data_IF_927077002410
#
_entry.id   IF_927077002410
#
_cell.length_a   1.000
_cell.length_b   1.000
_cell.length_c   1.000
_cell.angle_alpha   90.00
_cell.angle_beta   90.00
_cell.angle_gamma   90.00
#
_symmetry.space_group_name_H-M   'P 1'
#
loop_
_entity.id
_entity.type
_entity.pdbx_description
1 polymer ?
#
# COMPACT_ATOMS: atom_id res chain seq x y z
N UNK A 1 -58.63 52.08 23.39
CA UNK A 1 -59.50 51.92 22.45
C UNK A 1 -58.69 50.89 20.98
N UNK A 2 -59.40 49.79 21.00
CA UNK A 2 -58.55 48.78 19.97
C UNK A 2 -57.08 47.94 19.68
N UNK A 3 -57.64 46.54 20.59
CA UNK A 3 -56.90 45.75 20.26
C UNK A 3 -56.26 45.15 18.98
N UNK A 4 -55.11 44.13 18.76
CA UNK A 4 -54.94 43.51 18.02
C UNK A 4 -53.91 42.42 18.12
N UNK A 5 -54.43 41.15 18.18
CA UNK A 5 -53.32 39.78 18.90
C UNK A 5 -52.18 39.30 17.94
N UNK A 6 -51.29 38.44 18.78
CA UNK A 6 -50.51 37.89 18.60
C UNK A 6 -49.66 37.42 17.32
N UNK A 7 -48.31 36.97 17.71
CA UNK A 7 -47.68 35.50 17.47
C UNK A 7 -46.21 35.75 17.96
N UNK A 8 -46.27 34.85 18.89
CA UNK A 8 -45.32 34.51 19.63
C UNK A 8 -44.79 33.03 18.30
N UNK A 9 -43.88 33.53 17.74
CA UNK A 9 -43.32 32.21 16.87
C UNK A 9 -42.16 31.84 17.18
N UNK A 10 -42.12 31.02 18.18
CA UNK A 10 -40.93 30.15 18.81
C UNK A 10 -40.25 29.60 17.22
N UNK A 11 -38.67 29.75 17.22
CA UNK A 11 -37.84 28.96 16.29
C UNK A 11 -37.40 27.85 17.06
N UNK A 12 -37.40 26.50 16.57
CA UNK A 12 -36.92 25.57 16.88
C UNK A 12 -35.15 25.22 16.63
N UNK A 13 -34.51 24.15 17.93
CA UNK A 13 -33.68 23.52 18.11
C UNK A 13 -32.97 23.00 16.58
N UNK A 14 -31.51 23.56 16.13
CA UNK A 14 -31.43 23.15 15.17
C UNK A 14 -29.90 23.89 15.05
N UNK A 15 -29.08 22.77 14.90
CA UNK A 15 -27.39 22.46 14.50
C UNK A 15 -26.09 23.49 14.92
N UNK A 16 -25.46 22.94 16.08
CA UNK A 16 -24.28 23.38 15.72
C UNK A 16 -23.22 23.38 14.37
N UNK A 17 -23.06 24.62 13.72
CA UNK A 17 -22.18 24.59 12.95
C UNK A 17 -20.96 24.10 13.22
N UNK A 18 -20.94 22.37 12.93
CA UNK A 18 -18.85 21.62 12.43
C UNK A 18 -18.33 22.89 11.67
N UNK A 19 -17.53 23.32 12.92
CA UNK A 19 -16.60 23.83 12.00
C UNK A 19 -15.45 22.77 11.60
N UNK A 20 -15.55 22.04 9.86
CA UNK A 20 -14.85 21.72 9.34
C UNK A 20 -13.61 22.59 9.39
N UNK A 21 -12.38 22.08 10.01
CA UNK A 21 -11.07 22.48 9.79
C UNK A 21 -10.54 22.69 8.83
N UNK A 22 -10.73 23.18 7.48
CA UNK A 22 -10.05 23.18 6.33
C UNK A 22 -8.56 23.12 6.29
N UNK A 23 -8.14 21.53 6.04
CA UNK A 23 -6.84 20.85 6.46
C UNK A 23 -5.88 21.67 4.92
N UNK A 24 -4.83 22.42 4.84
CA UNK A 24 -3.95 22.59 4.25
C UNK A 24 -2.97 21.68 3.65
N UNK A 25 -2.96 21.74 1.87
CA UNK A 25 -2.44 20.58 1.64
C UNK A 25 -0.72 20.24 2.41
N UNK A 26 -0.35 21.33 2.43
CA UNK A 26 0.96 20.89 3.26
C UNK A 26 0.56 20.32 4.65
N UNK A 27 -0.48 20.36 5.48
CA UNK A 27 -0.83 19.95 6.38
C UNK A 27 -1.59 18.58 5.89
N UNK A 28 -2.10 18.25 5.18
CA UNK A 28 -2.12 16.81 5.00
C UNK A 28 -1.01 16.32 4.26
N UNK A 29 0.12 16.82 3.47
CA UNK A 29 1.14 15.71 3.02
C UNK A 29 2.12 15.65 4.82
N UNK A 30 2.31 16.27 5.66
CA UNK A 30 2.20 15.83 6.96
C UNK A 30 1.28 15.07 7.78
N UNK A 31 -0.14 15.27 7.14
CA UNK A 31 -0.64 13.71 7.51
C UNK A 31 -0.36 13.22 6.81
N UNK A 32 0.16 12.63 6.01
CA UNK A 32 0.10 11.81 4.61
C UNK A 32 0.96 9.77 5.07
N UNK A 33 1.10 10.43 6.72
CA UNK A 33 1.11 8.96 7.15
C UNK A 33 -0.01 8.50 7.69
N UNK A 34 -1.19 9.11 7.28
CA UNK A 34 -2.51 7.84 7.74
C UNK A 34 -2.01 6.55 6.50
N UNK A 35 -1.66 6.99 5.42
CA UNK A 35 -1.34 5.25 4.68
C UNK A 35 -0.12 4.39 5.41
N UNK A 36 0.75 5.15 6.06
CA UNK A 36 1.90 4.33 6.28
C UNK A 36 1.41 4.60 7.83
N UNK A 37 0.38 4.02 8.55
CA UNK A 37 -0.38 3.91 10.12
C UNK A 37 -0.07 2.88 10.73
N UNK A 38 1.34 2.87 11.71
CA UNK A 38 1.73 1.92 12.42
C UNK A 38 2.69 0.87 11.76
N UNK A 39 3.31 1.48 10.44
CA UNK A 39 4.77 1.40 9.57
C UNK A 39 5.39 2.34 10.33
N UNK A 40 7.06 1.48 9.92
CA UNK A 40 8.33 1.84 10.46
C UNK A 40 8.75 2.58 9.70
N UNK A 41 8.75 2.31 8.24
CA UNK A 41 9.04 2.60 6.88
C UNK A 41 7.54 3.88 6.21
N UNK A 42 8.26 5.08 6.15
CA UNK A 42 7.63 6.32 4.82
C UNK A 42 8.27 6.63 3.62
N UNK A 43 7.62 6.35 2.46
CA UNK A 43 7.86 5.87 0.87
C UNK A 43 8.29 7.41 0.94
N UNK A 44 9.11 8.40 1.15
CA UNK A 44 9.95 9.63 0.29
C UNK A 44 10.22 9.22 -0.78
N UNK A 45 10.00 11.07 -1.06
CA UNK A 45 10.15 10.70 -2.79
C UNK A 45 11.75 10.21 -3.79
N UNK A 46 12.73 10.72 -2.24
CA UNK A 46 14.00 9.93 -3.06
C UNK A 46 13.87 8.57 -2.88
N UNK A 47 13.66 8.29 -1.58
CA UNK A 47 13.41 6.60 -1.93
C UNK A 47 12.61 5.89 -2.56
N UNK A 48 11.87 6.44 -3.72
CA UNK A 48 11.16 6.27 -4.82
C UNK A 48 12.07 6.26 -5.82
N UNK A 49 12.98 7.55 -5.94
CA UNK A 49 13.60 7.53 -7.11
C UNK A 49 14.87 6.57 -7.01
N UNK A 50 15.39 6.29 -5.88
CA UNK A 50 16.67 5.33 -5.62
C UNK A 50 16.20 3.85 -5.78
N UNK A 51 15.08 3.40 -5.36
CA UNK A 51 14.09 2.15 -5.39
C UNK A 51 14.10 2.41 -6.95
N UNK A 52 13.53 3.45 -8.39
CA UNK A 52 13.46 3.19 -9.68
C UNK A 52 14.84 2.48 -9.85
N UNK A 53 16.05 3.01 -9.79
CA UNK A 53 17.03 2.98 -10.16
C UNK A 53 17.62 1.88 -10.07
N UNK A 54 17.87 1.24 -8.90
CA UNK A 54 17.85 0.02 -7.83
C UNK A 54 17.01 -0.99 -8.86
N UNK A 55 15.55 -1.20 -9.06
CA UNK A 55 14.70 -1.77 -9.68
C UNK A 55 15.12 -1.62 -11.33
N UNK A 56 16.02 -0.81 -11.73
CA UNK A 56 15.88 -0.60 -13.69
C UNK A 56 17.31 -1.85 -13.87
N UNK A 57 18.50 -1.25 -12.19
CA UNK A 57 19.70 -2.21 -12.60
C UNK A 57 18.91 -3.73 -12.02
N UNK A 58 18.37 -3.96 -11.16
CA UNK A 58 18.22 -5.45 -10.62
C UNK A 58 17.39 -6.30 -12.09
N UNK A 59 16.75 -5.50 -12.63
CA UNK A 59 16.10 -5.93 -14.02
C UNK A 59 17.17 -6.52 -15.11
N UNK A 60 18.32 -5.80 -15.05
CA UNK A 60 19.26 -5.81 -16.13
C UNK A 60 19.92 -6.99 -15.67
N UNK A 61 20.63 -7.35 -14.35
CA UNK A 61 21.38 -8.09 -13.43
C UNK A 61 20.76 -9.22 -13.52
N UNK A 62 19.81 -10.00 -13.70
CA UNK A 62 18.95 -11.46 -13.50
C UNK A 62 18.61 -11.19 -12.45
N UNK A 63 17.66 -10.42 -11.74
CA UNK A 63 16.40 -10.64 -10.89
C UNK A 63 17.42 -11.20 -9.46
N UNK A 64 18.74 -10.95 -9.11
CA UNK A 64 18.99 -11.58 -8.09
C UNK A 64 18.76 -9.71 -6.80
N UNK A 65 18.34 -10.52 -5.95
CA UNK A 65 17.97 -9.90 -4.30
C UNK A 65 19.28 -9.02 -4.19
N UNK A 66 19.21 -7.69 -3.39
CA UNK A 66 20.62 -7.01 -3.03
C UNK A 66 20.51 -7.12 -1.87
N UNK A 67 19.57 -7.27 -0.93
CA UNK A 67 19.22 -6.59 0.32
C UNK A 67 18.78 -7.98 1.50
N UNK A 68 18.10 -8.37 1.07
CA UNK A 68 17.16 -9.70 1.81
C UNK A 68 18.06 -11.00 1.38
N UNK A 69 18.28 -11.59 2.43
CA UNK A 69 18.54 -13.18 2.08
C UNK A 69 18.01 -14.25 1.70
N UNK A 70 17.88 -15.04 0.99
CA UNK A 70 16.99 -16.14 0.42
C UNK A 70 15.85 -16.71 1.16
N UNK A 71 16.27 -16.52 2.81
CA UNK A 71 15.14 -16.87 3.80
C UNK A 71 14.32 -15.73 3.77
N UNK A 72 14.79 -14.68 3.98
CA UNK A 72 13.88 -13.43 4.32
C UNK A 72 12.73 -12.98 3.03
N UNK A 73 13.16 -13.76 1.95
CA UNK A 73 12.53 -13.56 0.54
C UNK A 73 11.51 -14.53 0.73
N UNK A 74 11.76 -15.56 1.22
CA UNK A 74 10.62 -16.75 1.31
C UNK A 74 9.29 -16.22 2.39
N UNK A 75 10.19 -15.97 3.25
CA UNK A 75 9.24 -15.48 4.47
C UNK A 75 8.38 -14.30 4.16
N UNK A 76 8.83 -13.16 3.71
CA UNK A 76 8.12 -12.19 3.46
C UNK A 76 7.41 -12.13 1.77
N UNK A 77 7.70 -13.08 1.31
CA UNK A 77 6.93 -13.41 0.32
C UNK A 77 5.68 -14.36 0.42
N UNK A 78 5.70 -15.23 1.52
CA UNK A 78 4.53 -15.83 1.87
C UNK A 78 4.22 -14.67 2.65
N UNK A 79 4.18 -14.13 3.69
CA UNK A 79 3.41 -13.04 4.18
C UNK A 79 2.96 -12.30 3.15
N UNK A 80 3.11 -11.15 2.61
CA UNK A 80 2.65 -11.01 1.24
C UNK A 80 1.67 -11.48 0.43
N UNK A 81 1.96 -12.95 -0.22
CA UNK A 81 0.56 -13.78 -0.87
C UNK A 81 -0.52 -14.05 0.43
N UNK A 82 -0.65 -13.73 1.73
CA UNK A 82 -1.75 -14.11 2.33
C UNK A 82 -2.59 -12.82 2.42
N UNK A 83 -1.62 -11.45 2.17
CA UNK A 83 -2.08 -10.32 2.01
C UNK A 83 -3.09 -9.85 0.85
N UNK A 84 -2.15 -9.95 -0.26
CA UNK A 84 -2.89 -9.96 -1.69
C UNK A 84 -2.77 -11.52 -2.31
N UNK A 85 -3.26 -12.63 -2.13
CA UNK A 85 -3.46 -13.95 -2.67
C UNK A 85 -3.72 -13.88 -4.54
N UNK A 86 -2.71 -14.75 -4.78
CA UNK A 86 -2.79 -15.30 -6.47
C UNK A 86 -4.44 -16.31 -6.19
N UNK A 87 -5.65 -15.74 -6.78
CA UNK A 87 -6.48 -16.13 -7.20
C UNK A 87 -7.15 -16.45 -8.80
N UNK A 88 -8.28 -16.26 -9.30
CA UNK A 88 -8.62 -15.96 -10.82
C UNK A 88 -7.36 -14.55 -11.27
N UNK A 89 -6.43 -13.98 -10.98
CA UNK A 89 -6.20 -13.01 -11.58
C UNK A 89 -4.86 -13.14 -10.18
N UNK A 90 -3.70 -12.27 -10.92
CA UNK A 90 -2.19 -12.52 -10.34
C UNK A 90 -2.05 -11.63 -9.23
N UNK A 91 -1.45 -12.09 -7.98
CA UNK A 91 -1.12 -11.74 -6.56
C UNK A 91 0.13 -11.56 -6.55
N UNK A 92 0.38 -10.85 -5.11
CA UNK A 92 1.74 -10.33 -4.81
C UNK A 92 2.52 -10.98 -5.03
N UNK A 93 2.78 -12.49 -5.47
CA UNK A 93 4.03 -12.57 -5.62
C UNK A 93 4.26 -12.75 -7.38
N UNK A 94 2.98 -12.97 -8.44
CA UNK A 94 3.17 -12.38 -9.37
C UNK A 94 3.89 -11.03 -9.79
N UNK A 95 3.17 -9.94 -8.61
CA UNK A 95 3.58 -8.72 -9.24
C UNK A 95 4.70 -8.38 -8.69
N UNK A 96 6.02 -9.41 -8.09
CA UNK A 96 6.79 -8.84 -7.77
C UNK A 96 7.31 -8.23 -6.63
N UNK A 97 6.35 -8.41 -5.39
CA UNK A 97 6.35 -7.39 -4.40
C UNK A 97 7.48 -7.64 -3.72
N UNK A 98 8.32 -8.80 -3.37
CA UNK A 98 9.52 -9.31 -2.78
C UNK A 98 10.57 -8.15 -3.22
N UNK A 99 10.64 -8.36 -4.42
CA UNK A 99 11.73 -7.37 -5.29
C UNK A 99 11.32 -5.70 -4.51
N UNK A 100 10.30 -5.10 -4.78
CA UNK A 100 9.92 -3.95 -4.36
C UNK A 100 10.54 -3.92 -2.81
N UNK A 101 9.92 -4.68 -1.56
CA UNK A 101 10.87 -5.18 -0.40
C UNK A 101 11.92 -4.96 -0.39
N UNK A 102 13.06 -5.74 -1.45
CA UNK A 102 14.03 -5.46 -1.59
C UNK A 102 15.02 -4.47 -1.60
N UNK A 103 13.96 -3.71 -2.82
CA UNK A 103 14.89 -2.29 -3.04
C UNK A 103 14.32 -0.82 -2.10
N UNK A 104 13.24 -0.60 -1.55
CA UNK A 104 13.20 -0.25 -0.33
C UNK A 104 13.78 -0.12 0.66
N UNK A 105 14.55 -1.38 1.07
CA UNK A 105 14.98 -1.95 1.57
C UNK A 105 16.69 -1.78 1.69
N UNK A 106 16.58 -0.85 0.65
CA UNK A 106 18.27 -0.32 -0.15
C UNK A 106 19.01 0.44 1.26
N UNK A 107 20.34 1.08 1.05
CA UNK A 107 20.87 1.85 1.20
C UNK A 107 20.43 3.11 2.61
N UNK A 108 20.57 2.92 3.84
CA UNK A 108 20.06 3.64 4.62
C UNK A 108 18.68 3.43 5.32
N UNK A 109 18.58 1.85 5.09
CA UNK A 109 17.29 1.42 6.23
C UNK A 109 17.44 0.55 6.84
N UNK A 110 18.88 0.30 7.58
CA UNK A 110 19.06 -0.75 7.93
C UNK A 110 18.59 -0.86 9.70
N UNK A 111 18.01 0.32 10.24
CA UNK A 111 17.13 0.19 11.21
C UNK A 111 15.79 -0.07 11.07
N UNK A 112 15.03 -0.09 9.86
CA UNK A 112 14.17 -0.54 9.74
C UNK A 112 13.88 -1.96 9.14
N UNK A 113 15.09 -2.79 8.96
CA UNK A 113 15.16 -3.94 8.19
C UNK A 113 15.29 -4.79 9.70
N UNK A 114 16.22 -4.12 10.74
CA UNK A 114 16.43 -5.17 11.50
C UNK A 114 14.68 -4.89 12.57
N UNK A 115 13.95 -4.21 12.50
CA UNK A 115 12.44 -4.14 12.95
C UNK A 115 12.00 -4.96 12.40
N UNK A 116 11.86 -5.37 11.20
CA UNK A 116 11.16 -6.27 9.99
C UNK A 116 12.05 -7.54 10.96
N UNK A 117 13.39 -8.02 10.73
CA UNK A 117 14.02 -9.29 11.14
C UNK A 117 13.53 -9.27 12.41
N UNK A 118 13.52 -8.67 13.76
CA UNK A 118 12.83 -8.81 15.08
C UNK A 118 11.21 -8.88 15.19
N UNK A 119 10.34 -7.96 13.73
CA UNK A 119 9.18 -8.90 13.72
C UNK A 119 9.19 -10.50 13.04
N UNK A 120 9.54 -10.59 12.26
CA UNK A 120 9.77 -12.39 11.69
C UNK A 120 10.15 -13.31 12.85
N UNK A 121 10.91 -12.86 13.23
CA UNK A 121 11.45 -13.94 14.06
C UNK A 121 11.01 -14.03 15.15
N UNK A 122 10.11 -13.02 15.51
CA UNK A 122 8.45 -13.31 16.85
C UNK A 122 7.63 -14.52 16.46
N UNK A 123 7.04 -14.06 14.77
CA UNK A 123 6.30 -14.68 14.26
C UNK A 123 6.80 -16.23 14.00
N UNK A 124 7.98 -16.30 13.71
CA UNK A 124 8.51 -17.35 13.67
C UNK A 124 8.53 -18.31 15.03
N UNK A 125 9.09 -17.63 15.53
CA UNK A 125 8.71 -18.11 17.42
C UNK A 125 7.51 -18.65 17.78
N UNK A 126 6.60 -18.14 17.48
CA UNK A 126 5.07 -18.35 17.55
C UNK A 126 4.64 -19.90 16.48
N UNK A 127 4.98 -19.30 15.28
CA UNK A 127 4.86 -20.98 14.89
C UNK A 127 5.17 -22.00 15.33
N UNK A 128 6.80 -21.69 15.57
CA UNK A 128 7.09 -23.13 16.41
C UNK A 128 6.61 -23.43 18.04
N UNK A 129 5.96 -22.45 18.47
CA UNK A 129 5.41 -22.58 19.61
C UNK A 129 4.02 -23.60 19.37
N UNK A 130 3.00 -23.15 18.45
CA UNK A 130 1.84 -23.03 18.07
C UNK A 130 1.50 -24.48 16.91
N UNK A 131 2.30 -24.80 16.32
CA UNK A 131 2.27 -25.59 15.00
C UNK A 131 3.67 -26.37 15.08
N UNK A 132 4.58 -26.21 15.52
CA UNK A 132 5.81 -27.02 15.59
C UNK A 132 6.60 -26.52 14.14
N UNK A 133 6.58 -25.73 13.58
CA UNK A 133 7.38 -25.04 12.56
C UNK A 133 8.42 -24.40 12.64
N UNK A 134 9.65 -23.72 12.23
CA UNK A 134 10.18 -23.02 12.79
C UNK A 134 10.50 -22.01 11.43
N UNK A 135 9.62 -21.88 10.22
CA UNK A 135 9.48 -21.31 9.47
C UNK A 135 8.38 -21.02 9.01
N UNK A 136 7.83 -19.78 8.58
CA UNK A 136 6.62 -19.21 8.61
C UNK A 136 6.08 -20.05 7.38
N UNK A 137 6.96 -19.81 5.99
CA UNK A 137 6.65 -19.88 5.03
C UNK A 137 6.60 -21.66 4.80
N UNK A 138 6.50 -22.45 5.74
CA UNK A 138 6.35 -23.64 5.63
C UNK A 138 5.14 -24.04 6.28
N UNK A 139 4.21 -23.28 7.27
CA UNK A 139 2.98 -23.15 7.85
C UNK A 139 1.93 -23.70 6.37
N UNK A 140 0.63 -24.53 6.90
CA UNK A 140 -0.23 -24.15 5.96
C UNK A 140 -0.90 -22.94 6.04
N UNK A 141 -1.97 -22.70 4.46
CA UNK A 141 -2.13 -21.45 4.59
C UNK A 141 -3.16 -21.11 6.25
N UNK A 142 -4.07 -21.92 6.05
CA UNK A 142 -4.70 -21.40 7.45
C UNK A 142 -4.14 -21.05 8.60
N UNK A 143 -2.73 -21.88 9.34
CA UNK A 143 -2.06 -21.62 10.15
C UNK A 143 -1.33 -20.25 9.86
N UNK A 144 -1.03 -19.79 8.33
CA UNK A 144 -0.35 -18.74 8.26
C UNK A 144 -1.61 -17.71 8.38
N UNK A 145 -2.95 -17.22 8.04
CA UNK A 145 -3.38 -16.61 8.50
C UNK A 145 -4.28 -16.44 9.48
N UNK A 146 -4.24 -17.21 10.79
CA UNK A 146 -4.00 -17.53 11.99
C UNK A 146 -3.85 -16.68 12.66
N UNK A 147 -1.65 -16.78 12.64
CA UNK A 147 -1.14 -16.30 13.22
C UNK A 147 -0.25 -14.59 12.35
N UNK A 148 -1.32 -14.04 11.20
CA UNK A 148 -0.90 -12.96 10.59
C UNK A 148 -1.90 -12.28 11.45
N UNK A 149 -3.45 -13.03 11.94
CA UNK A 149 -4.15 -12.51 12.56
C UNK A 149 -3.93 -12.04 14.08
N UNK A 150 -3.01 -12.68 14.48
CA UNK A 150 -2.91 -12.17 16.12
C UNK A 150 -2.13 -11.03 16.40
N UNK A 151 -1.13 -10.89 14.84
CA UNK A 151 -0.01 -10.24 14.73
C UNK A 151 -0.53 -8.36 14.12
N UNK A 152 -1.67 -8.80 13.60
CA UNK A 152 -2.53 -7.39 12.68
C UNK A 152 -1.97 -5.95 13.13
N UNK A 153 -1.97 -5.98 14.53
CA UNK A 153 -1.91 -4.73 15.29
C UNK A 153 -0.52 -4.38 15.51
N UNK A 154 0.51 -5.05 15.29
CA UNK A 154 2.37 -4.95 14.95
C UNK A 154 2.67 -3.80 14.15
N UNK A 155 3.72 -3.72 14.64
CA UNK A 155 4.53 -2.76 13.71
C UNK A 155 5.08 -3.00 12.40
N UNK A 156 5.56 -4.41 12.46
CA UNK A 156 6.02 -5.27 11.68
C UNK A 156 4.76 -5.78 10.72
N UNK A 157 3.75 -6.63 11.06
CA UNK A 157 2.71 -6.33 10.15
C UNK A 157 1.98 -5.95 9.60
N UNK A 158 1.72 -4.39 9.72
CA UNK A 158 1.51 -3.05 9.30
C UNK A 158 2.76 -2.42 8.15
N UNK A 159 3.66 -2.64 8.63
CA UNK A 159 4.49 -2.40 7.36
C UNK A 159 4.65 -3.25 6.52
N UNK A 160 5.12 -4.65 6.62
CA UNK A 160 4.55 -5.37 5.63
C UNK A 160 3.58 -5.45 4.37
N UNK A 161 1.90 -5.13 5.52
CA UNK A 161 1.21 -4.83 4.64
C UNK A 161 1.13 -3.65 3.68
N UNK A 162 1.89 -2.66 4.56
CA UNK A 162 2.10 -1.33 3.53
C UNK A 162 2.98 -1.17 2.17
N UNK A 163 3.71 -2.27 2.38
CA UNK A 163 5.24 -2.67 1.73
C UNK A 163 3.83 -3.42 0.40
N UNK A 164 3.59 -4.29 0.73
CA UNK A 164 2.85 -5.11 -0.08
C UNK A 164 1.78 -4.47 -0.76
N UNK A 165 1.03 -3.68 -0.41
CA UNK A 165 0.11 -2.70 -1.26
C UNK A 165 0.79 -2.14 -1.81
N UNK A 166 1.99 -1.44 -1.49
CA UNK A 166 2.52 -0.32 -1.99
C UNK A 166 3.28 -1.13 -3.71
N UNK A 167 4.16 -1.66 -3.23
CA UNK A 167 4.42 -3.08 -4.16
C UNK A 167 3.21 -3.50 -5.36
N UNK A 168 1.94 -3.76 -4.99
CA UNK A 168 1.29 -4.28 -5.87
C UNK A 168 0.84 -2.98 -6.93
N UNK A 169 0.63 -2.05 -6.46
CA UNK A 169 -0.14 -0.81 -7.36
C UNK A 169 1.27 0.11 -7.16
N UNK A 170 2.20 0.10 -7.07
CA UNK A 170 2.99 1.10 -7.75
C UNK A 170 3.16 0.83 -8.79
N UNK A 171 3.87 1.84 -10.09
CA UNK A 171 4.22 2.18 -11.10
C UNK A 171 5.71 0.96 -10.95
N UNK A 172 5.75 -0.08 -11.68
CA UNK A 172 6.66 -1.34 -12.32
C UNK A 172 8.01 -1.11 -12.54
N UNK A 173 8.13 0.30 -12.49
CA UNK A 173 9.67 0.87 -12.35
C UNK A 173 10.48 0.92 -11.18
N UNK A 174 9.57 0.56 -9.79
CA UNK A 174 9.74 0.63 -8.50
C UNK A 174 10.65 -0.92 -8.06
N UNK A 175 10.08 -1.82 -8.76
CA UNK A 175 10.73 -3.31 -8.53
C UNK A 175 9.38 -4.11 -7.92
N UNK A 176 8.56 -3.73 -7.68
CA UNK A 176 6.79 -4.08 -7.77
C UNK A 176 5.70 -4.26 -9.09
N UNK A 177 4.49 -4.49 -8.92
CA UNK A 177 3.92 -4.43 -9.86
C UNK A 177 4.16 -4.77 -11.31
N UNK A 178 4.95 -5.77 -11.47
CA UNK A 178 5.49 -6.62 -12.38
C UNK A 178 4.07 -6.90 -13.55
N UNK A 179 4.90 -6.11 -14.95
CA UNK A 179 3.46 -6.38 -16.19
C UNK A 179 2.46 -5.87 -15.59
N UNK A 180 2.45 -4.68 -14.62
CA UNK A 180 1.47 -3.73 -14.46
C UNK A 180 0.46 -4.54 -13.79
N UNK A 181 0.13 -5.83 -13.76
CA UNK A 181 -0.96 -6.50 -12.92
C UNK A 181 -1.64 -5.86 -12.37
N UNK A 182 -1.26 -4.82 -11.30
CA UNK A 182 -1.80 -4.59 -9.79
C UNK A 182 -3.00 -3.09 -10.96
N UNK A 183 -2.23 -3.05 -12.06
CA UNK A 183 -3.07 -2.06 -12.83
C UNK A 183 -3.92 -2.34 -13.16
N UNK A 184 -3.93 -3.61 -14.58
CA UNK A 184 -4.99 -4.16 -15.19
C UNK A 184 -6.22 -4.92 -14.22
N UNK A 185 -5.52 -5.02 -12.56
CA UNK A 185 -6.73 -5.49 -11.41
C UNK A 185 -7.72 -4.28 -11.18
N UNK A 186 -7.00 -2.66 -11.59
CA UNK A 186 -8.07 -1.53 -10.92
C UNK A 186 -8.36 -1.18 -12.06
N UNK A 187 -8.23 -1.61 -13.18
CA UNK A 187 -8.80 -1.10 -14.73
C UNK A 187 -7.80 -0.03 -15.01
N UNK A 188 -6.79 0.06 -14.53
CA UNK A 188 -6.15 1.12 -14.92
C UNK A 188 -5.38 1.31 -16.19
N UNK A 189 -5.60 2.82 -16.93
CA UNK A 189 -5.02 2.47 -18.08
C UNK A 189 -3.91 3.43 -18.22
N UNK A 190 -2.72 2.64 -18.22
CA UNK A 190 -1.33 3.52 -18.25
C UNK A 190 -1.28 3.83 -19.60
N UNK A 191 -1.70 5.40 -19.83
CA UNK A 191 -1.61 5.97 -21.33
C UNK A 191 -0.84 7.24 -20.81
N UNK A 192 0.25 7.64 -21.06
CA UNK A 192 1.04 8.51 -21.08
C UNK A 192 0.97 9.61 -21.84
N UNK A 193 -0.51 9.31 -22.30
CA UNK A 193 -0.66 10.44 -23.32
C UNK A 193 -2.14 10.68 -23.81
N UNK A 194 -3.25 11.63 -23.11
CA UNK A 194 -4.62 11.25 -23.40
C UNK A 194 -4.24 11.90 -24.96
N UNK A 195 -5.27 11.84 -25.60
CA UNK A 195 -5.38 12.65 -27.18
C UNK A 195 -6.71 13.05 -26.82
N UNK A 196 -7.38 13.98 -27.35
CA UNK A 196 -8.87 14.57 -27.45
C UNK A 196 -9.58 13.31 -27.92
N UNK A 197 -10.71 13.07 -27.59
CA UNK A 197 -11.45 13.89 -27.03
C UNK A 197 -11.12 13.20 -25.54
N UNK A 198 -11.16 14.35 -24.45
CA UNK A 198 -10.94 13.99 -22.76
C UNK A 198 -12.47 13.35 -22.50
N UNK A 199 -13.65 13.67 -22.97
CA UNK A 199 -14.82 13.16 -22.66
C UNK A 199 -15.61 13.36 -23.23
N UNK A 200 -17.64 13.50 -22.98
CA UNK A 200 -18.20 14.15 -23.53
C UNK A 200 -18.19 14.98 -24.80
N UNK A 201 -17.65 16.17 -23.95
CA UNK A 201 -18.02 17.75 -24.30
C UNK A 201 -17.23 17.73 -25.76
N UNK A 202 -15.94 17.25 -25.74
CA UNK A 202 -15.05 17.30 -26.69
C UNK A 202 -15.14 16.39 -27.96
N UNK A 203 -15.79 15.23 -27.46
CA UNK A 203 -15.65 14.30 -28.55
C UNK A 203 -16.66 14.92 -29.73
N UNK A 204 -17.57 15.48 -29.28
CA UNK A 204 -18.78 16.06 -29.96
C UNK A 204 -18.21 16.99 -31.07
N UNK A 205 -16.94 17.93 -30.12
CA UNK A 205 -16.38 19.08 -31.25
C UNK A 205 -15.52 18.50 -32.09
N UNK A 206 -14.78 16.99 -31.94
CA UNK A 206 -14.24 16.21 -33.12
C UNK A 206 -15.09 15.62 -34.37
N UNK A 207 -15.81 15.22 -33.75
CA UNK A 207 -17.17 14.71 -34.35
C UNK A 207 -17.48 15.68 -35.75
N UNK A 208 -17.82 17.18 -35.54
CA UNK A 208 -18.68 18.07 -35.75
C UNK A 208 -17.08 18.75 -37.13
N UNK A 209 -16.00 18.56 -36.51
CA UNK A 209 -14.71 19.05 -37.61
C UNK A 209 -14.73 20.36 -37.42
N UNK A 210 -14.79 21.04 -36.53
CA UNK A 210 -14.33 22.91 -35.93
C UNK A 210 -13.15 22.75 -35.42
#
# INVERSE_FOLDING_TARGET
MLTSELHQTTLPSGKRIMNQKRMSRRAFLNTGGDVAKGSCIILTIPMILTACDQANEARINSGAYNILSDEEVLEYSAIAARIIPSDESPGATEAGVSYFIDTVLGDNMEAQHQILREGLRNLQSEGLVQHNAAYFHLLSEEHQDQLLKEIESTEFFNTIRFLTVAGMFSLPEYGGNKDKVGFELLGFVDQHAWQPPFGFYDADYALKGE
#
